data_IF_042228418509
#
_entry.id   IF_042228418509
#
_cell.length_a   1.000
_cell.length_b   1.000
_cell.length_c   1.000
_cell.angle_alpha   90.00
_cell.angle_beta   90.00
_cell.angle_gamma   90.00
#
_symmetry.space_group_name_H-M   'P 1'
#
loop_
_entity.id
_entity.type
_entity.pdbx_description
1 polymer ?
#
# COMPACT_ATOMS: atom_id res chain seq x y z
N UNK A 1 36.19 -43.26 -12.19
CA UNK A 1 36.90 -44.16 -13.26
C UNK A 1 35.27 -43.91 -14.44
N UNK A 2 35.39 -43.03 -15.15
CA UNK A 2 34.23 -43.17 -16.46
C UNK A 2 32.75 -43.43 -16.00
N UNK A 3 32.22 -42.61 -16.65
CA UNK A 3 32.00 -41.21 -17.38
C UNK A 3 30.55 -41.03 -17.53
N UNK A 4 29.95 -39.61 -17.27
CA UNK A 4 28.63 -39.51 -17.32
C UNK A 4 28.24 -39.45 -19.34
N UNK A 5 27.15 -40.41 -19.23
CA UNK A 5 26.56 -40.04 -21.05
C UNK A 5 25.58 -38.83 -21.26
N UNK A 6 26.38 -38.25 -22.13
CA UNK A 6 25.61 -36.66 -22.27
C UNK A 6 25.12 -36.98 -24.08
N UNK A 7 23.59 -36.70 -23.79
CA UNK A 7 23.01 -37.08 -24.95
C UNK A 7 22.81 -35.60 -25.84
N UNK A 8 23.57 -35.81 -26.97
CA UNK A 8 23.73 -34.89 -27.87
C UNK A 8 22.55 -34.87 -28.81
N UNK A 9 21.22 -34.20 -28.76
CA UNK A 9 20.09 -34.07 -29.79
C UNK A 9 20.88 -32.77 -30.99
N UNK A 10 21.03 -33.31 -31.48
CA UNK A 10 21.28 -33.10 -33.09
C UNK A 10 19.99 -32.81 -33.77
N UNK A 11 19.55 -31.40 -33.63
CA UNK A 11 18.18 -30.81 -33.82
C UNK A 11 18.84 -30.09 -35.05
N UNK A 12 18.17 -30.12 -36.00
CA UNK A 12 18.25 -29.97 -37.91
C UNK A 12 18.26 -28.03 -37.67
N UNK A 13 18.90 -27.12 -38.11
CA UNK A 13 18.95 -25.54 -37.46
C UNK A 13 18.20 -25.44 -38.86
N UNK A 14 16.74 -25.29 -38.91
CA UNK A 14 15.65 -24.75 -39.79
C UNK A 14 15.84 -23.37 -39.47
N UNK A 15 16.28 -22.30 -40.43
CA UNK A 15 15.99 -21.29 -40.62
C UNK A 15 14.88 -20.13 -40.52
N UNK A 16 14.41 -20.67 -39.21
CA UNK A 16 13.19 -19.74 -38.43
C UNK A 16 13.55 -18.40 -38.36
N UNK A 17 13.24 -17.36 -39.51
CA UNK A 17 13.69 -15.79 -39.74
C UNK A 17 13.04 -15.71 -37.95
N UNK A 18 14.39 -14.89 -37.14
CA UNK A 18 14.06 -13.86 -35.91
C UNK A 18 12.59 -13.22 -36.60
N UNK A 19 11.64 -13.14 -35.80
CA UNK A 19 10.40 -11.89 -35.97
C UNK A 19 11.11 -10.63 -36.05
N UNK A 20 11.29 -9.88 -37.38
CA UNK A 20 11.48 -8.81 -37.08
C UNK A 20 11.31 -7.99 -36.10
N UNK A 21 12.28 -7.31 -35.66
CA UNK A 21 12.28 -6.44 -34.66
C UNK A 21 11.35 -5.30 -34.25
N UNK A 22 10.01 -5.51 -33.67
CA UNK A 22 9.08 -4.37 -33.65
C UNK A 22 9.63 -3.23 -33.83
N UNK A 23 8.85 -1.90 -34.79
CA UNK A 23 9.25 -0.87 -35.03
C UNK A 23 9.65 -0.66 -33.72
N UNK A 24 10.61 0.12 -33.37
CA UNK A 24 10.89 1.28 -31.98
C UNK A 24 9.96 2.17 -31.37
N UNK A 25 9.95 2.03 -30.01
CA UNK A 25 8.88 2.36 -29.42
C UNK A 25 8.52 4.24 -30.23
N UNK A 26 7.25 4.39 -30.71
CA UNK A 26 6.92 5.50 -31.06
C UNK A 26 7.43 6.81 -30.46
N UNK A 27 8.23 7.69 -30.70
CA UNK A 27 8.61 8.55 -30.28
C UNK A 27 7.98 9.37 -29.03
N UNK A 28 7.99 9.12 -27.91
CA UNK A 28 6.85 9.32 -26.54
C UNK A 28 7.01 11.04 -26.42
N UNK A 29 6.04 11.36 -27.08
CA UNK A 29 5.21 12.68 -26.83
C UNK A 29 4.70 13.09 -25.92
N UNK A 30 6.30 13.66 -24.94
CA UNK A 30 5.80 14.68 -23.73
C UNK A 30 6.55 14.59 -22.60
N UNK A 31 8.15 13.91 -23.19
CA UNK A 31 9.29 13.91 -22.32
C UNK A 31 9.68 15.31 -22.06
N UNK A 32 9.28 16.10 -23.28
CA UNK A 32 9.57 18.10 -22.82
C UNK A 32 8.87 18.68 -22.27
N UNK A 33 7.47 18.06 -21.41
CA UNK A 33 6.87 18.38 -20.24
C UNK A 33 7.36 19.23 -19.43
N UNK A 34 6.76 20.06 -18.69
CA UNK A 34 7.72 20.69 -17.33
C UNK A 34 7.96 19.35 -16.25
N UNK A 35 6.51 18.65 -16.19
CA UNK A 35 6.49 17.56 -14.84
C UNK A 35 7.14 16.29 -14.91
N UNK A 36 7.89 16.34 -15.88
CA UNK A 36 8.82 15.02 -16.47
C UNK A 36 10.29 15.89 -16.84
N UNK A 37 10.65 17.25 -16.33
CA UNK A 37 11.82 17.81 -15.97
C UNK A 37 12.53 18.10 -14.38
N UNK A 38 13.44 17.96 -14.29
CA UNK A 38 13.73 17.95 -12.90
C UNK A 38 13.65 18.95 -12.35
N UNK A 39 12.66 19.72 -11.01
CA UNK A 39 12.54 21.10 -10.52
C UNK A 39 14.11 21.57 -10.37
N UNK A 40 14.55 22.58 -10.67
CA UNK A 40 15.53 23.72 -10.60
C UNK A 40 14.77 24.69 -9.33
N UNK A 41 15.51 24.55 -8.61
CA UNK A 41 15.55 26.76 -7.91
C UNK A 41 15.07 27.66 -8.46
N UNK A 42 14.20 28.32 -8.51
CA UNK A 42 14.18 29.74 -9.40
C UNK A 42 14.75 30.90 -8.76
N UNK A 43 14.98 31.37 -9.38
CA UNK A 43 15.20 32.96 -8.79
C UNK A 43 14.05 33.16 -8.39
N UNK A 44 14.10 34.18 -7.25
CA UNK A 44 13.10 34.96 -6.81
C UNK A 44 12.38 36.03 -7.36
N UNK A 45 11.08 36.54 -7.60
CA UNK A 45 10.87 37.44 -9.05
C UNK A 45 10.55 38.45 -7.92
N UNK A 46 11.13 39.97 -8.85
CA UNK A 46 11.43 41.24 -8.76
C UNK A 46 9.98 41.54 -7.55
N UNK A 47 9.38 42.00 -6.87
CA UNK A 47 7.99 42.40 -6.16
C UNK A 47 8.32 44.01 -6.21
N UNK A 48 7.28 44.97 -5.76
CA UNK A 48 7.16 45.77 -5.32
C UNK A 48 7.12 46.24 -3.87
N UNK A 49 6.49 44.96 -3.42
CA UNK A 49 6.35 45.77 -1.62
C UNK A 49 6.64 44.18 -1.49
N UNK A 50 7.77 44.25 -1.17
CA UNK A 50 8.64 43.53 -0.21
C UNK A 50 8.85 43.43 1.41
N UNK A 51 8.00 44.32 1.72
CA UNK A 51 7.30 44.33 3.31
C UNK A 51 6.10 43.29 3.17
N UNK A 52 5.60 42.82 2.46
CA UNK A 52 4.63 41.94 2.33
C UNK A 52 4.99 40.89 2.61
N UNK A 53 5.83 40.40 1.63
CA UNK A 53 5.99 38.88 1.99
C UNK A 53 6.14 38.75 2.90
N UNK A 54 6.39 37.40 4.15
CA UNK A 54 6.82 36.46 4.91
C UNK A 54 8.22 35.59 4.41
N UNK A 55 7.24 34.81 3.76
CA UNK A 55 8.19 33.63 3.06
C UNK A 55 8.94 34.14 1.69
N UNK A 56 9.63 33.18 0.87
CA UNK A 56 10.02 33.18 -0.59
C UNK A 56 8.81 32.35 -1.53
N UNK A 57 8.04 32.12 -0.91
CA UNK A 57 6.78 31.86 -1.70
C UNK A 57 5.96 32.93 -1.93
N UNK A 58 5.82 34.07 -0.47
CA UNK A 58 4.92 35.39 -1.10
C UNK A 58 5.33 35.95 -1.97
N UNK A 59 6.72 36.26 -2.66
CA UNK A 59 6.99 36.53 -3.79
C UNK A 59 6.61 36.46 -4.90
N UNK A 60 6.12 34.76 -5.23
CA UNK A 60 5.80 34.51 -6.43
C UNK A 60 4.58 34.47 -6.27
N UNK A 61 3.42 34.96 -5.12
CA UNK A 61 2.03 35.04 -5.45
C UNK A 61 2.09 36.69 -5.50
N UNK A 62 2.82 37.26 -5.06
CA UNK A 62 2.61 38.87 -5.04
C UNK A 62 3.31 39.56 -6.50
N UNK A 63 4.09 38.68 -6.76
CA UNK A 63 4.52 39.16 -8.20
C UNK A 63 3.52 38.57 -9.10
N UNK A 64 2.55 37.38 -9.16
CA UNK A 64 1.36 37.34 -10.08
C UNK A 64 0.09 38.60 -9.60
N UNK A 65 -0.14 38.70 -8.52
CA UNK A 65 -1.08 39.78 -8.14
C UNK A 65 -0.48 41.21 -8.70
N UNK A 66 0.39 41.73 -8.34
CA UNK A 66 1.31 43.18 -9.22
C UNK A 66 0.91 42.81 -10.60
N UNK A 67 1.39 41.95 -11.42
CA UNK A 67 1.22 41.81 -12.63
C UNK A 67 -0.65 41.89 -13.05
N UNK A 68 -1.22 41.52 -12.30
CA UNK A 68 -2.50 41.36 -12.75
C UNK A 68 -3.36 42.87 -12.06
N UNK A 69 -2.70 43.96 -11.47
CA UNK A 69 -3.29 45.03 -10.99
C UNK A 69 -3.68 44.39 -9.40
N UNK A 70 -3.72 43.30 -8.80
CA UNK A 70 -4.47 42.97 -7.40
C UNK A 70 -3.76 43.53 -6.36
N UNK A 71 -4.28 43.61 -5.57
CA UNK A 71 -3.87 43.76 -4.34
C UNK A 71 -4.27 42.38 -3.47
N UNK A 72 -3.34 42.44 -2.39
CA UNK A 72 -3.21 41.03 -0.94
C UNK A 72 -4.56 41.24 -0.30
N UNK A 73 -5.82 40.22 -0.01
CA UNK A 73 -6.45 40.88 0.85
C UNK A 73 -5.97 41.19 1.96
N UNK A 74 -7.23 41.47 3.18
CA UNK A 74 -6.33 41.98 4.47
C UNK A 74 -6.62 40.48 5.25
N UNK A 75 -5.69 40.64 6.13
CA UNK A 75 -5.52 40.06 7.03
C UNK A 75 -7.00 38.99 7.32
N UNK A 76 -7.19 37.78 7.96
CA UNK A 76 -8.56 37.60 8.69
C UNK A 76 -8.29 37.99 10.16
N UNK A 77 -9.84 38.17 10.54
CA UNK A 77 -9.54 38.65 11.95
C UNK A 77 -9.55 37.22 13.09
N UNK A 78 -8.36 37.40 14.22
CA UNK A 78 -8.09 36.10 15.07
C UNK A 78 -8.61 35.38 15.03
N UNK A 79 -9.99 35.39 15.50
CA UNK A 79 -11.17 34.03 15.39
C UNK A 79 -11.07 33.52 14.01
N UNK A 80 -11.15 34.42 12.93
CA UNK A 80 -11.62 33.53 11.81
C UNK A 80 -10.53 32.73 11.83
N UNK A 81 -9.13 33.05 11.85
CA UNK A 81 -7.97 32.84 11.67
C UNK A 81 -7.71 31.55 12.36
N UNK A 82 -7.60 31.41 13.72
CA UNK A 82 -7.97 30.24 14.60
C UNK A 82 -9.10 29.22 14.30
N UNK A 83 -9.77 29.59 13.82
CA UNK A 83 -11.03 28.47 13.19
C UNK A 83 -10.17 27.79 12.35
N UNK A 84 -10.19 28.90 10.66
CA UNK A 84 -9.44 28.11 9.68
C UNK A 84 -7.98 27.15 10.17
N UNK A 85 -7.12 27.71 11.04
CA UNK A 85 -6.00 26.81 11.22
C UNK A 85 -6.66 25.19 11.86
N UNK A 86 -7.73 25.49 12.80
CA UNK A 86 -8.23 23.90 13.19
C UNK A 86 -8.92 23.33 12.44
N UNK A 87 -9.64 23.39 11.59
CA UNK A 87 -10.85 23.23 10.43
C UNK A 87 -9.48 22.19 9.48
N UNK A 88 -8.90 23.03 8.99
CA UNK A 88 -7.66 22.52 8.10
C UNK A 88 -6.20 21.49 8.73
N UNK A 89 -5.78 21.44 9.55
CA UNK A 89 -4.79 21.06 10.24
C UNK A 89 -5.27 20.34 11.41
N UNK A 90 -6.76 20.12 11.43
CA UNK A 90 -6.58 18.88 12.52
C UNK A 90 -8.41 18.74 12.26
N UNK A 91 -9.25 19.28 11.41
CA UNK A 91 -10.77 18.60 10.91
C UNK A 91 -11.36 18.88 12.21
N UNK A 92 -11.24 19.83 13.18
CA UNK A 92 -12.20 19.90 14.51
C UNK A 92 -12.52 21.83 14.99
N UNK A 93 -13.25 22.13 15.33
CA UNK A 93 -13.15 23.75 15.85
C UNK A 93 -12.66 23.58 16.94
N UNK A 94 -11.92 25.13 17.25
CA UNK A 94 -11.18 25.37 18.57
C UNK A 94 -12.38 25.17 19.62
N UNK A 95 -12.06 25.00 20.63
CA UNK A 95 -12.63 24.97 21.83
C UNK A 95 -12.77 26.71 22.34
N UNK A 96 -13.48 26.88 23.24
CA UNK A 96 -13.90 28.05 23.96
C UNK A 96 -12.24 28.55 24.48
N UNK A 97 -11.82 27.85 25.36
CA UNK A 97 -10.82 27.82 26.32
C UNK A 97 -9.43 28.44 25.02
N UNK A 98 -9.23 27.41 23.89
CA UNK A 98 -8.45 27.75 23.13
C UNK A 98 -8.39 29.16 22.37
N UNK A 99 -9.89 29.35 21.99
CA UNK A 99 -9.99 31.35 21.38
C UNK A 99 -9.50 32.08 22.56
N UNK A 100 -9.75 31.97 23.62
CA UNK A 100 -9.95 33.10 24.63
C UNK A 100 -8.34 33.28 25.10
N UNK A 101 -7.31 32.03 25.02
CA UNK A 101 -5.82 32.30 25.04
C UNK A 101 -5.29 32.66 23.87
N UNK A 102 -5.70 32.39 22.58
CA UNK A 102 -5.10 33.32 21.61
C UNK A 102 -5.22 34.17 21.29
N UNK A 103 -6.60 34.94 21.58
CA UNK A 103 -6.88 36.40 22.03
C UNK A 103 -6.13 36.80 23.01
N UNK A 104 -5.74 36.28 23.89
CA UNK A 104 -4.92 36.70 25.34
C UNK A 104 -3.59 36.96 25.21
N UNK A 105 -3.36 36.31 24.11
CA UNK A 105 -1.72 36.11 23.63
C UNK A 105 -1.08 37.37 22.71
N UNK A 106 -0.79 38.45 22.75
CA UNK A 106 -0.17 39.55 22.01
C UNK A 106 1.37 39.22 21.11
N UNK A 107 1.90 38.19 21.76
CA UNK A 107 3.20 38.05 21.21
C UNK A 107 2.85 38.09 19.24
N UNK A 108 4.41 38.15 19.49
CA UNK A 108 4.60 37.97 17.97
C UNK A 108 4.72 36.74 17.60
N UNK A 109 4.76 35.44 18.07
CA UNK A 109 4.87 34.31 18.05
C UNK A 109 3.56 33.30 18.10
N UNK A 110 2.42 34.33 18.52
CA UNK A 110 0.92 33.23 19.08
C UNK A 110 0.68 32.61 18.35
N UNK A 111 0.71 33.27 16.71
CA UNK A 111 0.18 32.42 15.28
C UNK A 111 0.86 30.79 15.54
N UNK A 112 2.37 30.91 15.44
CA UNK A 112 2.91 29.79 15.13
C UNK A 112 3.21 28.85 15.87
N UNK A 113 2.74 29.05 17.19
CA UNK A 113 2.96 28.21 18.82
C UNK A 113 1.37 27.62 18.39
N UNK A 114 0.20 28.31 18.20
CA UNK A 114 -1.29 27.57 17.42
C UNK A 114 -0.66 26.56 16.37
N UNK A 115 0.22 27.17 15.39
CA UNK A 115 0.23 26.01 14.25
C UNK A 115 1.21 24.42 14.72
N UNK A 116 1.93 24.96 15.28
CA UNK A 116 2.91 23.84 16.15
C UNK A 116 2.28 23.18 17.11
N UNK A 117 1.05 23.28 18.09
CA UNK A 117 0.05 22.72 18.72
C UNK A 117 -0.63 22.22 18.04
N UNK A 118 -1.18 22.52 16.96
CA UNK A 118 -2.06 22.02 16.12
C UNK A 118 -1.61 20.51 15.14
N UNK A 119 -0.39 20.34 14.82
CA UNK A 119 0.75 19.96 13.74
C UNK A 119 1.13 18.62 15.01
N UNK A 120 1.12 19.12 15.98
CA UNK A 120 1.72 18.18 17.21
C UNK A 120 0.88 17.54 17.78
N UNK A 121 -0.81 17.71 17.51
CA UNK A 121 -1.98 16.91 18.19
C UNK A 121 -2.19 15.62 17.36
N UNK A 122 -3.00 14.52 17.97
CA UNK A 122 -2.84 13.38 17.45
C UNK A 122 -3.48 13.48 16.05
N UNK A 123 -4.75 14.43 16.21
CA UNK A 123 -6.00 14.39 15.29
C UNK A 123 -5.49 15.49 13.87
N UNK A 124 -3.95 15.64 13.66
CA UNK A 124 -3.24 16.11 12.83
C UNK A 124 -3.17 14.63 11.64
N UNK A 125 -2.82 13.48 12.52
CA UNK A 125 -2.69 12.47 11.02
C UNK A 125 -4.22 11.72 10.85
N UNK A 126 -4.89 11.85 12.40
CA UNK A 126 -6.23 11.71 11.21
C UNK A 126 -7.16 12.32 9.94
N UNK A 127 -6.59 13.95 10.47
CA UNK A 127 -7.62 14.45 9.38
C UNK A 127 -6.56 14.53 8.06
N UNK A 128 -5.45 14.36 7.73
CA UNK A 128 -4.78 14.43 6.63
C UNK A 128 -4.84 12.84 6.88
N UNK A 129 -4.48 11.62 7.16
CA UNK A 129 -4.20 10.24 6.49
C UNK A 129 -5.62 9.78 5.82
N UNK A 130 -6.69 10.91 5.78
CA UNK A 130 -8.05 10.59 5.46
C UNK A 130 -7.88 10.68 3.82
N UNK A 131 -6.75 11.57 3.45
CA UNK A 131 -6.67 11.96 1.99
C UNK A 131 -5.77 11.05 1.33
N UNK A 132 -4.75 10.59 2.15
CA UNK A 132 -3.69 9.11 1.89
C UNK A 132 -4.66 7.80 1.43
N UNK A 133 -5.98 7.99 2.69
CA UNK A 133 -6.89 6.33 2.82
C UNK A 133 -7.48 6.49 1.60
N UNK A 134 -8.35 7.80 1.00
CA UNK A 134 -8.94 7.84 -0.01
C UNK A 134 -8.00 7.69 -1.29
N UNK A 135 -6.85 7.81 -1.47
CA UNK A 135 -5.82 7.86 -2.95
C UNK A 135 -5.42 6.20 -2.84
N UNK A 136 -5.26 5.86 -1.64
CA UNK A 136 -5.26 4.34 -1.45
C UNK A 136 -6.18 3.27 -1.22
N UNK A 137 -7.00 3.58 -2.38
CA UNK A 137 -8.28 2.84 -1.58
C UNK A 137 -8.35 2.04 -0.67
N UNK A 138 -8.19 2.86 0.64
CA UNK A 138 -8.62 2.34 1.33
C UNK A 138 -10.19 1.98 1.55
N UNK A 139 -10.80 0.77 2.69
CA UNK A 139 -12.33 0.66 2.44
C UNK A 139 -12.45 -0.46 4.01
N UNK A 140 -13.35 0.06 4.37
CA UNK A 140 -13.79 -0.99 5.46
C UNK A 140 -14.38 -2.10 4.97
N UNK A 141 -14.90 -2.69 3.41
CA UNK A 141 -15.58 -3.63 2.62
C UNK A 141 -14.89 -3.99 1.65
N UNK A 142 -14.97 -4.67 1.30
CA UNK A 142 -14.25 -5.86 0.11
C UNK A 142 -14.68 -5.18 -1.67
N UNK A 143 -15.61 -4.30 -1.07
CA UNK A 143 -15.98 -3.67 -2.80
C UNK A 143 -17.09 -4.82 -3.96
N UNK A 144 -16.67 -6.22 -3.71
CA UNK A 144 -17.68 -6.93 -4.87
C UNK A 144 -18.61 -6.95 -4.59
N UNK A 145 -19.52 -8.02 -5.06
CA UNK A 145 -20.89 -8.72 -5.00
C UNK A 145 -21.30 -9.01 -3.48
N UNK A 146 -20.42 -9.54 -2.81
CA UNK A 146 -20.85 -10.04 -1.42
C UNK A 146 -20.53 -8.76 -0.13
N UNK A 147 -19.59 -8.06 -0.97
CA UNK A 147 -19.23 -6.80 0.06
C UNK A 147 -19.07 -7.30 1.50
N UNK A 148 -17.66 -8.10 2.01
CA UNK A 148 -17.79 -8.20 3.13
C UNK A 148 -17.00 -7.12 3.68
N UNK A 149 -17.20 -7.67 5.15
CA UNK A 149 -16.24 -6.29 6.44
C UNK A 149 -15.17 -6.65 5.87
N UNK A 150 -13.94 -6.07 5.75
CA UNK A 150 -12.40 -6.32 6.01
C UNK A 150 -11.74 -5.73 6.87
N UNK A 151 -11.17 -6.37 7.80
CA UNK A 151 -10.18 -6.46 8.39
C UNK A 151 -8.72 -5.70 8.01
N UNK A 152 -8.48 -4.56 8.10
CA UNK A 152 -7.18 -3.68 7.51
C UNK A 152 -7.53 -2.12 8.09
N UNK A 153 -7.70 -2.51 9.08
CA UNK A 153 -7.69 -0.90 10.12
C UNK A 153 -5.61 -1.10 10.72
N UNK A 154 -5.52 -1.75 11.03
CA UNK A 154 -3.76 -1.65 11.01
C UNK A 154 -3.30 -0.80 10.02
N UNK A 155 -3.14 -0.71 8.79
CA UNK A 155 -3.00 -0.12 7.63
C UNK A 155 -3.67 1.22 7.92
N UNK A 156 -4.82 1.69 8.13
CA UNK A 156 -5.72 2.82 8.26
C UNK A 156 -4.38 3.65 9.45
N UNK A 157 -4.33 2.71 10.62
CA UNK A 157 -3.43 3.51 12.48
C UNK A 157 -2.04 3.68 11.91
N UNK A 158 -1.43 2.73 10.90
CA UNK A 158 -0.12 2.71 10.02
C UNK A 158 -0.09 4.39 9.35
N UNK A 159 -1.21 4.49 8.16
CA UNK A 159 -0.75 5.65 8.27
C UNK A 159 -1.00 6.91 8.56
N UNK A 160 -2.03 7.49 9.55
CA UNK A 160 -2.26 8.13 10.70
C UNK A 160 -1.19 8.29 11.80
N UNK A 161 -0.55 7.51 12.16
CA UNK A 161 1.13 7.76 12.92
C UNK A 161 2.24 7.66 11.81
N UNK A 162 2.44 7.94 10.43
CA UNK A 162 3.25 7.70 9.60
C UNK A 162 2.95 9.69 9.70
N UNK A 163 1.74 9.83 9.48
CA UNK A 163 1.73 11.17 9.21
C UNK A 163 2.36 11.98 10.43
N UNK A 164 1.89 11.58 11.78
CA UNK A 164 2.20 11.85 13.18
C UNK A 164 3.33 12.32 13.73
N UNK A 165 4.23 11.31 13.39
CA UNK A 165 5.59 11.17 13.10
C UNK A 165 6.06 11.84 12.74
N UNK A 166 5.90 12.73 11.88
CA UNK A 166 6.37 13.33 10.26
C UNK A 166 7.33 12.43 9.32
N UNK A 167 6.88 11.04 9.03
CA UNK A 167 7.55 10.09 8.43
C UNK A 167 8.09 11.17 7.15
N UNK A 168 9.44 10.88 6.41
CA UNK A 168 9.89 10.99 4.86
C UNK A 168 9.07 10.72 3.85
N UNK A 169 8.67 11.51 3.31
CA UNK A 169 7.98 10.98 1.88
C UNK A 169 8.19 9.66 1.21
N UNK A 170 9.60 9.95 0.95
CA UNK A 170 10.29 9.06 0.22
C UNK A 170 10.20 7.64 0.77
N UNK A 171 10.67 7.64 2.60
CA UNK A 171 10.29 6.35 3.48
C UNK A 171 8.79 6.09 3.51
N UNK A 172 8.09 7.06 3.61
CA UNK A 172 6.33 6.29 3.82
C UNK A 172 6.24 5.92 1.93
N UNK A 173 6.55 5.72 1.43
CA UNK A 173 6.53 5.38 -0.17
C UNK A 173 7.38 4.19 0.08
N UNK A 174 8.24 3.97 0.22
CA UNK A 174 9.33 2.52 0.29
C UNK A 174 8.85 1.51 1.08
N UNK A 175 8.02 2.23 2.64
CA UNK A 175 7.43 1.17 3.36
C UNK A 175 5.82 0.74 2.71
N UNK A 176 5.50 1.38 2.08
CA UNK A 176 4.19 0.97 1.72
C UNK A 176 4.41 0.22 -0.20
N UNK A 177 5.46 0.18 -0.89
CA UNK A 177 5.63 -0.38 -1.89
C UNK A 177 6.03 -1.61 -1.49
N UNK A 178 7.13 -1.89 -0.70
CA UNK A 178 8.58 -3.04 -0.62
C UNK A 178 8.57 -2.98 1.43
N UNK A 179 7.61 -2.71 1.99
CA UNK A 179 8.28 -2.90 3.66
C UNK A 179 8.30 -3.96 4.28
N UNK A 180 7.65 -5.13 3.57
CA UNK A 180 8.04 -6.35 3.71
C UNK A 180 9.37 -7.11 3.51
N UNK A 181 9.97 -6.65 1.99
CA UNK A 181 11.14 -6.45 1.53
C UNK A 181 12.24 -5.71 2.26
N UNK A 182 11.94 -5.30 3.35
CA UNK A 182 12.92 -4.07 3.94
C UNK A 182 13.98 -5.63 4.68
N UNK A 183 15.20 -5.52 5.18
CA UNK A 183 15.88 -6.49 5.88
C UNK A 183 15.77 -5.94 7.52
N UNK A 184 15.26 -7.18 7.84
CA UNK A 184 14.63 -7.48 9.44
C UNK A 184 13.40 -6.05 9.40
N UNK A 185 12.48 -6.55 8.10
CA UNK A 185 11.21 -5.28 8.02
C UNK A 185 9.99 -5.99 9.51
N UNK A 186 9.66 -4.80 10.42
CA UNK A 186 9.06 -4.35 11.53
C UNK A 186 8.25 -5.03 11.44
N UNK A 187 6.79 -5.21 12.19
CA UNK A 187 5.73 -5.27 11.81
C UNK A 187 4.69 -4.60 12.01
N UNK A 188 5.28 -2.89 11.74
CA UNK A 188 4.67 -1.56 11.36
C UNK A 188 5.10 -1.56 9.28
N UNK A 189 6.51 -2.10 9.09
CA UNK A 189 6.55 -1.84 7.67
C UNK A 189 5.53 -3.42 7.07
N UNK A 190 5.73 -4.78 7.27
CA UNK A 190 5.32 -5.26 7.27
C UNK A 190 3.70 -4.65 7.02
N UNK A 191 2.88 -4.30 7.98
CA UNK A 191 1.47 -3.78 7.59
C UNK A 191 1.54 -2.76 6.55
N UNK A 192 2.56 -1.93 6.87
CA UNK A 192 2.17 -0.62 5.84
C UNK A 192 2.26 -1.47 3.99
N UNK A 193 3.49 -2.14 3.79
CA UNK A 193 2.78 -2.97 2.38
C UNK A 193 1.25 -3.28 1.96
N UNK A 194 0.49 -3.18 2.84
CA UNK A 194 -1.10 -3.46 2.81
C UNK A 194 -1.71 -2.39 1.76
N UNK A 195 -0.71 -0.99 1.66
CA UNK A 195 -1.43 -0.59 0.71
C UNK A 195 -1.72 -1.30 -0.86
N UNK A 196 -0.76 -1.89 -1.20
CA UNK A 196 -1.19 -3.13 -2.11
C UNK A 196 -2.43 -4.26 -2.24
N UNK A 197 -2.61 -4.56 -1.07
CA UNK A 197 -3.61 -5.31 -0.63
C UNK A 197 -5.01 -4.37 -0.42
N UNK A 198 -5.08 -3.26 -0.98
CA UNK A 198 -6.52 -2.47 -0.72
C UNK A 198 -7.30 -2.39 -1.91
N UNK A 199 -6.73 -2.78 -3.04
CA UNK A 199 -7.44 -3.64 -4.14
C UNK A 199 -8.95 -4.08 -3.76
N UNK A 200 -10.05 -4.62 -4.24
CA UNK A 200 -11.40 -4.95 -4.28
C UNK A 200 -11.45 -6.24 -4.25
N UNK A 201 -11.65 -7.23 -3.04
CA UNK A 201 -11.18 -8.74 -3.13
C UNK A 201 -12.69 -9.70 -3.50
N UNK A 202 -12.57 -10.12 -4.47
CA UNK A 202 -13.88 -11.07 -5.37
C UNK A 202 -13.64 -12.00 -4.33
N UNK A 203 -15.19 -12.74 -3.87
CA UNK A 203 -15.22 -14.19 -2.78
C UNK A 203 -16.28 -14.82 -3.50
N UNK A 204 -16.90 -14.08 -4.92
CA UNK A 204 -17.70 -14.91 -5.50
C UNK A 204 -17.60 -16.36 -5.67
N UNK A 205 -18.74 -17.22 -6.36
CA UNK A 205 -18.54 -18.28 -6.24
C UNK A 205 -18.32 -18.42 -7.81
N UNK A 206 -17.27 -19.20 -7.72
CA UNK A 206 -16.94 -19.65 -9.38
C UNK A 206 -16.07 -18.51 -10.13
N UNK A 207 -15.19 -17.74 -9.26
CA UNK A 207 -14.66 -16.60 -9.82
C UNK A 207 -13.14 -17.86 -10.42
N UNK A 208 -12.44 -17.10 -11.38
CA UNK A 208 -11.57 -17.34 -12.00
C UNK A 208 -10.32 -16.90 -11.48
N UNK A 209 -9.43 -17.69 -10.43
CA UNK A 209 -8.21 -17.14 -10.02
C UNK A 209 -7.30 -16.33 -10.41
N UNK A 210 -6.95 -16.67 -11.75
CA UNK A 210 -5.84 -16.22 -12.21
C UNK A 210 -6.34 -14.88 -13.30
N UNK A 211 -8.15 -14.91 -13.65
CA UNK A 211 -8.29 -13.63 -14.04
C UNK A 211 -8.65 -12.92 -13.23
N UNK A 212 -9.19 -13.21 -11.49
CA UNK A 212 -8.99 -11.96 -10.71
C UNK A 212 -7.27 -11.62 -10.04
N UNK A 213 -6.83 -12.50 -9.92
CA UNK A 213 -5.47 -12.28 -10.11
C UNK A 213 -4.92 -10.99 -10.72
N UNK A 214 -5.08 -11.10 -11.97
CA UNK A 214 -4.96 -10.11 -13.45
C UNK A 214 -5.56 -8.88 -12.86
N UNK A 215 -6.68 -8.92 -12.79
CA UNK A 215 -7.39 -7.47 -12.58
C UNK A 215 -7.28 -6.65 -11.24
N UNK A 216 -6.66 -7.31 -9.85
CA UNK A 216 -6.16 -7.33 -8.77
C UNK A 216 -5.03 -6.41 -9.09
N UNK A 217 -3.87 -6.72 -10.15
CA UNK A 217 -2.97 -6.00 -10.22
C UNK A 217 -2.48 -4.89 -11.17
N UNK A 218 -4.02 -4.94 -11.96
CA UNK A 218 -4.01 -3.78 -12.63
C UNK A 218 -4.48 -2.92 -11.45
N UNK A 219 -5.50 -2.90 -11.10
CA UNK A 219 -5.87 -1.95 -9.57
C UNK A 219 -4.73 -1.91 -9.50
N UNK A 220 -3.80 -2.28 -8.69
CA UNK A 220 -2.50 -2.10 -8.01
C UNK A 220 -1.85 -0.83 -8.64
N UNK A 221 -1.85 -1.40 -10.14
CA UNK A 221 -0.64 -0.83 -11.16
C UNK A 221 -1.48 0.78 -11.18
N UNK A 222 -2.79 0.66 -11.26
CA UNK A 222 -3.20 1.92 -11.09
C UNK A 222 -3.34 3.04 -10.18
N UNK A 223 -3.36 2.25 -8.63
CA UNK A 223 -3.36 2.95 -7.48
C UNK A 223 -1.95 3.35 -7.29
N UNK A 224 -0.96 3.13 -7.89
CA UNK A 224 0.58 3.34 -7.77
C UNK A 224 0.48 4.21 -8.39
N UNK A 225 -0.17 4.55 -9.69
CA UNK A 225 0.12 5.61 -10.60
C UNK A 225 -0.87 6.98 -10.44
N UNK A 226 -1.54 6.61 -9.62
CA UNK A 226 -2.69 7.25 -9.19
C UNK A 226 -2.25 8.38 -7.71
N UNK A 227 -1.78 7.33 -7.20
CA UNK A 227 -1.66 8.10 -5.87
C UNK A 227 0.02 8.51 -5.51
N UNK A 228 0.86 7.79 -6.07
CA UNK A 228 2.43 7.76 -5.47
C UNK A 228 2.84 8.62 -7.20
N UNK A 229 2.70 8.23 -7.87
CA UNK A 229 3.41 8.77 -9.32
C UNK A 229 2.33 10.65 -9.87
N UNK A 230 1.10 10.15 -9.37
CA UNK A 230 0.36 11.08 -10.24
C UNK A 230 -0.01 11.14 -11.59
N UNK A 231 0.15 10.30 -12.11
CA UNK A 231 0.11 9.73 -13.02
C UNK A 231 -0.84 8.59 -13.87
N UNK A 232 -1.85 8.78 -15.12
CA UNK A 232 -3.04 7.64 -15.39
C UNK A 232 -2.17 6.47 -16.18
N UNK A 233 -0.95 5.72 -15.39
CA UNK A 233 -0.49 4.79 -16.11
C UNK A 233 -1.06 3.96 -16.77
N UNK A 234 -2.56 3.55 -16.48
CA UNK A 234 -3.48 2.70 -17.36
C UNK A 234 -3.72 2.60 -18.60
N UNK A 235 -3.66 3.86 -18.90
CA UNK A 235 -3.65 4.08 -20.51
C UNK A 235 -2.65 2.91 -21.19
N UNK A 236 -1.76 2.60 -20.88
CA UNK A 236 -0.28 1.87 -21.07
C UNK A 236 -0.30 0.55 -20.82
N UNK A 237 -1.89 -0.09 -20.25
CA UNK A 237 -1.92 -1.57 -20.62
C UNK A 237 -2.16 -1.71 -21.98
N UNK A 238 -2.99 -1.28 -23.00
CA UNK A 238 -3.56 -1.71 -24.15
C UNK A 238 -2.34 -0.85 -25.40
N UNK A 239 -1.79 0.03 -25.02
CA UNK A 239 -0.86 1.14 -25.81
C UNK A 239 0.24 1.62 -25.57
N UNK A 240 0.81 2.35 -26.15
CA UNK A 240 2.01 3.52 -25.37
C UNK A 240 1.13 4.59 -24.74
N UNK A 241 1.55 4.86 -23.73
CA UNK A 241 0.60 5.98 -23.32
C UNK A 241 0.17 7.10 -23.69
N UNK A 242 -1.17 7.71 -24.11
CA UNK A 242 -1.23 8.73 -25.47
C UNK A 242 -0.49 10.05 -24.89
N UNK A 243 -0.32 10.69 -24.01
CA UNK A 243 -0.01 12.42 -23.52
C UNK A 243 1.28 11.85 -22.64
N UNK A 244 1.28 11.31 -21.72
CA UNK A 244 2.26 10.90 -20.58
C UNK A 244 3.43 9.78 -21.09
N UNK A 245 4.58 10.17 -20.53
CA UNK A 245 5.79 9.49 -21.30
C UNK A 245 5.80 8.04 -20.66
N UNK A 246 5.18 7.25 -21.34
CA UNK A 246 5.07 5.79 -20.73
C UNK A 246 4.77 5.07 -21.76
N UNK A 247 5.52 3.90 -21.74
CA UNK A 247 5.71 2.74 -23.19
C UNK A 247 4.82 2.18 -22.68
N UNK A 248 4.13 1.10 -23.22
CA UNK A 248 3.60 -0.16 -23.32
C UNK A 248 4.74 -1.00 -21.99
N UNK A 249 5.61 -1.19 -22.83
CA UNK A 249 6.77 -1.99 -22.49
C UNK A 249 7.11 -1.27 -20.90
N UNK A 250 7.40 -0.22 -20.51
CA UNK A 250 7.75 0.19 -19.91
C UNK A 250 6.26 -0.24 -18.36
N UNK A 251 4.58 -0.07 -18.78
CA UNK A 251 4.13 -0.23 -18.26
C UNK A 251 4.28 -2.06 -17.31
N UNK A 252 4.60 -2.75 -18.52
CA UNK A 252 5.07 -4.36 -18.58
C UNK A 252 5.96 -4.58 -17.64
N UNK A 253 6.98 -3.92 -17.53
CA UNK A 253 7.78 -4.15 -16.53
C UNK A 253 7.78 -4.16 -15.13
N UNK A 254 6.94 -2.71 -14.97
CA UNK A 254 6.96 -2.41 -13.71
C UNK A 254 5.61 -3.11 -13.24
N UNK A 255 4.67 -4.18 -13.88
CA UNK A 255 3.62 -5.08 -13.73
C UNK A 255 4.25 -6.29 -13.28
N UNK A 256 5.61 -6.97 -13.92
CA UNK A 256 6.41 -7.93 -13.70
C UNK A 256 7.27 -8.09 -12.17
N UNK A 257 7.38 -6.91 -11.70
CA UNK A 257 7.75 -6.53 -10.49
C UNK A 257 6.88 -6.32 -9.30
N UNK A 258 5.68 -6.35 -9.52
CA UNK A 258 4.52 -6.93 -8.74
C UNK A 258 3.77 -7.94 -8.70
N UNK A 259 4.30 -8.35 -10.31
CA UNK A 259 3.53 -9.81 -10.10
C UNK A 259 4.45 -11.30 -9.62
N UNK A 260 5.43 -10.86 -8.43
CA UNK A 260 6.09 -11.76 -8.39
C UNK A 260 5.82 -12.31 -6.74
N UNK A 261 4.12 -11.88 -6.18
CA UNK A 261 4.25 -11.68 -4.77
C UNK A 261 3.31 -13.58 -4.35
N UNK A 262 3.48 -13.96 -3.33
CA UNK A 262 2.20 -14.22 -2.98
C UNK A 262 1.58 -13.71 -1.68
N UNK A 263 0.15 -13.75 -2.19
CA UNK A 263 -0.78 -12.79 -1.44
C UNK A 263 -1.48 -14.03 -0.58
N UNK A 264 -0.72 -13.91 0.19
CA UNK A 264 -0.68 -14.70 1.83
C UNK A 264 -1.83 -13.49 2.80
N UNK A 265 -2.11 -14.39 3.38
CA UNK A 265 -3.38 -13.26 4.98
C UNK A 265 -2.59 -13.50 6.81
N UNK A 266 -1.98 -12.31 6.41
CA UNK A 266 -0.95 -12.75 7.59
C UNK A 266 -1.80 -11.79 8.50
N UNK A 267 -1.52 -12.51 10.16
CA UNK A 267 -2.42 -11.71 11.55
C UNK A 267 -1.36 -10.73 11.69
N UNK A 268 -1.67 -9.42 11.63
CA UNK A 268 -0.89 -8.05 12.52
C UNK A 268 -1.59 -8.48 13.96
N UNK A 269 -0.53 -8.46 14.93
CA UNK A 269 -0.81 -8.70 16.12
C UNK A 269 -0.64 -7.00 17.12
N UNK A 270 -1.04 -6.47 17.72
CA UNK A 270 -0.90 -5.23 18.59
C UNK A 270 -0.03 -5.78 19.51
N UNK A 271 0.59 -5.08 20.31
CA UNK A 271 2.23 -5.16 21.26
C UNK A 271 1.62 -5.80 22.18
N UNK A 272 0.49 -5.98 22.93
CA UNK A 272 -0.29 -6.35 23.93
C UNK A 272 -0.48 -7.71 23.53
N UNK A 273 -1.23 -8.35 22.64
CA UNK A 273 -1.03 -9.78 21.84
C UNK A 273 0.23 -10.22 21.57
N UNK A 274 1.40 -9.50 21.05
CA UNK A 274 2.23 -10.47 20.41
C UNK A 274 2.88 -10.86 22.26
N UNK A 275 3.59 -9.58 23.62
CA UNK A 275 3.29 -10.38 24.12
C UNK A 275 2.63 -11.30 25.36
N UNK A 276 1.48 -11.80 24.87
CA UNK A 276 0.59 -12.67 25.16
C UNK A 276 0.87 -13.91 24.74
N UNK A 277 1.27 -13.80 23.43
CA UNK A 277 1.47 -15.30 22.18
C UNK A 277 3.07 -15.70 22.51
N UNK A 278 3.93 -14.58 22.77
CA UNK A 278 5.25 -15.32 23.35
C UNK A 278 5.17 -15.43 24.57
N UNK A 279 4.29 -15.34 25.29
CA UNK A 279 3.93 -16.09 26.96
C UNK A 279 3.52 -17.43 26.47
N UNK A 280 2.77 -17.38 25.64
CA UNK A 280 1.75 -18.88 25.20
C UNK A 280 2.61 -20.04 24.45
N UNK A 281 3.17 -19.07 23.90
CA UNK A 281 4.44 -20.25 23.31
C UNK A 281 5.87 -20.70 24.04
N UNK A 282 6.32 -19.67 25.19
CA UNK A 282 6.92 -19.86 26.19
C UNK A 282 6.40 -21.38 27.00
N UNK A 283 5.08 -20.86 27.55
CA UNK A 283 4.40 -22.00 28.67
C UNK A 283 4.05 -23.51 27.64
N UNK A 284 4.20 -23.57 26.09
CA UNK A 284 4.03 -24.64 25.15
C UNK A 284 4.64 -25.20 25.45
N UNK A 285 6.27 -24.30 25.06
CA UNK A 285 7.12 -25.33 24.66
C UNK A 285 7.94 -26.08 26.21
N UNK A 286 7.42 -24.98 27.42
CA UNK A 286 7.89 -25.74 28.77
C UNK A 286 6.79 -27.03 29.19
N UNK A 287 5.93 -27.13 28.51
CA UNK A 287 5.29 -28.23 28.75
C UNK A 287 5.44 -29.61 27.91
N UNK A 288 5.56 -29.02 26.59
CA UNK A 288 5.85 -30.11 25.67
C UNK A 288 7.55 -30.79 26.07
N UNK A 289 8.72 -29.61 26.54
CA UNK A 289 9.70 -30.14 27.29
C UNK A 289 9.38 -31.02 28.59
N UNK A 290 8.60 -30.66 29.24
CA UNK A 290 8.10 -31.62 30.87
C UNK A 290 7.19 -32.78 30.51
N UNK A 291 6.94 -33.38 29.47
CA UNK A 291 5.74 -34.05 28.84
C UNK A 291 7.17 -35.60 27.89
N UNK A 292 8.05 -34.60 27.15
CA UNK A 292 8.81 -35.39 26.73
C UNK A 292 10.14 -36.11 27.95
N UNK A 293 10.31 -34.92 29.11
CA UNK A 293 11.05 -35.64 30.45
C UNK A 293 10.00 -36.55 30.97
N UNK A 294 9.17 -36.43 31.53
CA UNK A 294 8.49 -37.56 32.36
C UNK A 294 7.85 -38.47 31.37
N UNK A 295 7.76 -38.56 30.05
CA UNK A 295 7.39 -39.62 29.16
C UNK A 295 8.67 -39.86 28.12
N UNK A 296 9.41 -40.07 28.12
CA UNK A 296 10.82 -40.39 27.34
C UNK A 296 10.28 -41.45 25.98
N UNK A 297 9.61 -42.28 26.82
CA UNK A 297 8.66 -43.25 25.51
C UNK A 297 7.92 -43.19 25.36
N UNK A 298 7.82 -42.03 25.36
CA UNK A 298 6.06 -41.87 24.08
C UNK A 298 5.71 -41.42 22.73
N UNK A 299 7.41 -42.04 22.24
CA UNK A 299 7.56 -42.33 20.47
C UNK A 299 6.67 -44.23 20.73
N UNK A 300 7.54 -44.80 21.57
CA UNK A 300 6.78 -45.98 21.61
C UNK A 300 5.36 -46.18 21.89
N UNK A 301 4.85 -45.91 22.48
CA UNK A 301 3.53 -45.16 23.77
C UNK A 301 2.82 -44.59 22.38
N UNK A 302 2.82 -44.20 21.33
CA UNK A 302 2.31 -43.34 19.79
C UNK A 302 2.23 -44.54 19.13
N UNK A 303 3.85 -45.65 18.91
CA UNK A 303 3.72 -46.65 17.77
C UNK A 303 2.68 -47.46 18.52
N UNK A 304 2.55 -47.98 19.64
CA UNK A 304 1.83 -48.88 20.24
C UNK A 304 0.21 -48.77 20.33
N UNK A 305 -0.08 -47.32 20.42
CA UNK A 305 -1.60 -46.60 20.24
C UNK A 305 -1.97 -46.62 18.61
N UNK A 306 -0.89 -46.30 17.76
CA UNK A 306 -0.95 -46.36 16.42
C UNK A 306 -1.91 -47.40 15.78
N UNK A 307 -0.71 -48.76 16.38
CA UNK A 307 -0.84 -50.10 16.24
C UNK A 307 -2.35 -50.59 16.40
N UNK A 308 -2.48 -50.48 17.28
CA UNK A 308 -3.86 -50.54 18.37
C UNK A 308 -5.02 -49.76 17.78
N UNK A 309 -4.75 -49.08 16.90
CA UNK A 309 -6.09 -48.28 15.71
C UNK A 309 -6.09 -48.56 14.55
N UNK A 310 -4.82 -49.23 14.44
CA UNK A 310 -5.19 -49.56 12.41
C UNK A 310 -5.82 -50.90 11.81
N UNK A 311 -6.18 -51.39 12.95
CA UNK A 311 -6.74 -52.93 12.72
C UNK A 311 -8.47 -52.41 12.93
N UNK A 312 -9.04 -51.21 13.82
CA UNK A 312 -10.16 -50.87 13.84
C UNK A 312 -10.46 -49.90 13.19
N UNK A 313 -10.26 -49.32 12.18
CA UNK A 313 -10.25 -47.99 11.08
C UNK A 313 -12.13 -48.16 10.46
N UNK A 314 -12.52 -47.82 10.23
CA UNK A 314 -13.98 -47.74 9.33
C UNK A 314 -13.39 -47.91 7.89
N UNK A 315 -14.05 -48.72 7.03
CA UNK A 315 -13.91 -48.55 5.64
C UNK A 315 -14.05 -47.27 5.03
N UNK A 316 -12.69 -46.47 5.19
CA UNK A 316 -12.83 -45.29 3.82
C UNK A 316 -12.94 -45.96 2.70
N UNK A 317 -13.93 -45.56 1.65
CA UNK A 317 -14.47 -45.66 0.69
C UNK A 317 -13.73 -44.01 -0.14
N UNK A 318 -12.73 -44.13 -0.70
CA UNK A 318 -12.45 -43.06 -1.31
C UNK A 318 -13.38 -43.09 -2.10
N UNK A 319 -14.39 -41.74 -2.52
CA UNK A 319 -15.04 -41.07 -3.43
C UNK A 319 -14.30 -40.28 -4.09
N UNK A 320 -14.25 -40.86 -6.04
CA UNK A 320 -13.47 -40.02 -6.67
C UNK A 320 -14.80 -39.52 -7.57
N UNK A 321 -14.29 -38.30 -7.59
CA UNK A 321 -15.09 -36.97 -8.00
C UNK A 321 -14.74 -37.12 -9.57
N UNK A 322 -15.25 -37.46 -10.23
CA UNK A 322 -15.36 -37.40 -11.78
C UNK A 322 -16.23 -35.94 -12.24
N UNK A 323 -15.71 -35.09 -13.00
CA UNK A 323 -15.81 -33.94 -13.47
C UNK A 323 -17.15 -34.69 -14.41
N UNK A 324 -18.52 -34.20 -14.68
CA UNK A 324 -19.59 -34.27 -15.24
C UNK A 324 -20.01 -33.86 -16.45
N UNK A 325 -18.94 -32.66 -17.00
CA UNK A 325 -18.65 -31.48 -17.84
C UNK A 325 -18.78 -30.48 -17.70
N UNK A 326 -18.97 -29.35 -18.42
CA UNK A 326 -18.00 -28.20 -18.63
C UNK A 326 -19.08 -27.15 -18.91
N UNK A 327 -19.95 -27.34 -18.39
CA UNK A 327 -22.10 -26.27 -18.41
C UNK A 327 -21.84 -25.30 -16.99
N UNK A 328 -20.67 -25.09 -16.62
CA UNK A 328 -20.80 -23.93 -15.82
C UNK A 328 -21.21 -24.45 -13.95
N UNK A 329 -21.99 -25.33 -13.98
CA UNK A 329 -22.53 -25.92 -12.47
C UNK A 329 -21.76 -27.12 -12.53
N UNK A 330 -20.39 -27.26 -11.63
CA UNK A 330 -20.05 -28.63 -10.89
C UNK A 330 -20.79 -29.98 -10.11
N UNK A 331 -21.63 -30.36 -11.59
CA UNK A 331 -22.27 -31.76 -10.68
C UNK A 331 -20.84 -32.94 -11.01
N UNK A 332 -20.94 -33.27 -9.23
CA UNK A 332 -19.48 -34.74 -9.31
C UNK A 332 -20.82 -35.84 -8.89
N UNK A 333 -20.69 -36.56 -9.52
CA UNK A 333 -20.92 -38.15 -9.30
C UNK A 333 -20.09 -38.91 -8.71
N UNK A 334 -20.81 -39.58 -7.30
CA UNK A 334 -20.48 -40.57 -6.92
C UNK A 334 -20.41 -41.98 -7.01
N UNK A 335 -19.33 -42.54 -7.60
CA UNK A 335 -19.60 -43.78 -7.94
C UNK A 335 -18.45 -45.18 -6.95
#
# INVERSE_FOLDING_TARGET
>A
MFFPRVCLIFGVLGAFGLPAAEPAPKEVKGADHWAFKAPVRPALPAVRNRAWGRTPIDDFVLARLEKEGLEPSPEADRVTLLRRLHLDLIGLPPEVKDVDAFLADTSAGAHDAVVEKLLASPHHGERWGRQWLDAARYADSDGFEKDKGRFIWHYRDWVVNAINRDLPYDQFVIEQLAGDLLPNATGDQIVATGFLRNSMLNEEGGVDPEQFRMDALFDRMDCIGKSVLGLTIQCAQCHSHKFDPISQEEYYRLFAFLSNDHESSVIAYTPEEERKRANLLRRIRDLEEGIRHTMPDWEARMARWEDSVRSSEPEWVVVRCENAGDNGERFYYYS
#
